data_IF_516315189081
#
_entry.id   IF_516315189081
#
_cell.length_a   1.000
_cell.length_b   1.000
_cell.length_c   1.000
_cell.angle_alpha   90.00
_cell.angle_beta   90.00
_cell.angle_gamma   90.00
#
_symmetry.space_group_name_H-M   'P 1'
#
loop_
_entity.id
_entity.type
_entity.pdbx_description
1 polymer ?
#
# COMPACT_ATOMS: atom_id res chain seq x y z
N UNK A 1 1.39 3.46 -12.67
CA UNK A 1 0.44 2.69 -12.02
C UNK A 1 -0.74 2.88 -12.88
N UNK A 2 -1.57 1.66 -13.44
CA UNK A 2 -2.61 2.28 -14.25
C UNK A 2 -3.84 2.31 -13.14
N UNK A 3 -4.57 3.38 -13.02
CA UNK A 3 -5.31 3.66 -12.01
C UNK A 3 -6.66 2.49 -12.58
N UNK A 4 -6.37 1.36 -12.40
CA UNK A 4 -7.25 0.70 -12.65
C UNK A 4 -8.56 0.00 -11.47
N UNK A 5 -7.82 0.70 -10.59
CA UNK A 5 -8.82 0.26 -8.80
C UNK A 5 -9.04 1.54 -8.06
N UNK A 6 -10.20 1.60 -7.21
CA UNK A 6 -10.55 2.60 -6.37
C UNK A 6 -11.27 3.66 -7.17
N UNK A 7 -9.62 5.05 -7.18
CA UNK A 7 -10.65 6.35 -7.56
C UNK A 7 -10.64 5.92 -9.02
N UNK A 8 -10.06 5.30 -10.05
CA UNK A 8 -10.63 5.32 -11.24
C UNK A 8 -11.94 4.38 -11.96
N UNK A 9 -12.53 3.99 -10.61
CA UNK A 9 -13.37 3.51 -10.97
C UNK A 9 -15.13 4.47 -10.24
N UNK A 10 -14.55 4.93 -9.33
CA UNK A 10 -15.17 6.50 -8.77
C UNK A 10 -14.88 7.46 -9.23
N UNK A 11 -14.27 7.97 -10.17
CA UNK A 11 -13.64 9.24 -11.13
C UNK A 11 -14.01 9.13 -12.35
N UNK A 12 -14.14 10.03 -13.07
CA UNK A 12 -14.23 9.46 -14.37
C UNK A 12 -12.69 10.05 -14.91
N UNK A 13 -12.55 11.68 -14.79
CA UNK A 13 -11.58 11.64 -14.91
C UNK A 13 -9.76 11.12 -14.32
N UNK A 14 -9.61 10.75 -15.21
CA UNK A 14 -7.94 9.43 -15.24
C UNK A 14 -6.94 10.00 -14.57
N UNK A 15 -6.86 11.67 -15.23
CA UNK A 15 -5.70 12.58 -14.42
C UNK A 15 -6.11 12.57 -12.92
N UNK A 16 -7.67 13.00 -12.36
CA UNK A 16 -7.77 13.46 -11.32
C UNK A 16 -7.23 11.93 -10.54
N UNK A 17 -8.15 10.52 -11.05
CA UNK A 17 -8.21 9.48 -10.41
C UNK A 17 -6.31 9.36 -9.96
N UNK A 18 -5.87 9.22 -11.13
CA UNK A 18 -4.18 9.11 -10.60
C UNK A 18 -3.82 10.02 -9.74
N UNK A 19 -3.82 10.94 -9.82
CA UNK A 19 -3.25 12.13 -8.77
C UNK A 19 -4.00 11.67 -7.20
N UNK A 20 -5.28 11.36 -7.15
CA UNK A 20 -5.93 11.22 -5.68
C UNK A 20 -5.20 9.99 -5.20
N UNK A 21 -5.29 8.77 -5.85
CA UNK A 21 -3.98 7.32 -5.79
C UNK A 21 -2.92 8.02 -5.20
N UNK A 22 -2.02 8.31 -5.97
CA UNK A 22 -0.48 9.28 -5.37
C UNK A 22 -0.51 10.22 -4.47
N UNK A 23 -1.54 10.45 -4.17
CA UNK A 23 -1.99 11.95 -3.09
C UNK A 23 -2.21 11.05 -1.78
N UNK A 24 -2.87 9.52 -1.75
CA UNK A 24 -3.42 8.88 -1.01
C UNK A 24 -1.79 7.55 -0.34
N UNK A 25 -1.24 7.47 -1.31
CA UNK A 25 -0.38 6.56 -1.10
C UNK A 25 0.98 7.60 -0.57
N UNK A 26 1.12 9.24 -1.13
CA UNK A 26 1.84 9.59 -0.62
C UNK A 26 1.44 10.28 0.96
N UNK A 27 0.27 10.12 1.41
CA UNK A 27 -0.61 10.57 2.81
C UNK A 27 0.18 8.84 3.68
N UNK A 28 -0.04 7.90 3.45
CA UNK A 28 0.34 6.90 3.86
C UNK A 28 1.98 7.14 3.98
N UNK A 29 3.11 7.03 2.94
CA UNK A 29 4.05 6.65 2.84
C UNK A 29 4.98 8.29 4.17
N UNK A 30 3.79 9.57 4.15
CA UNK A 30 4.71 10.26 4.96
C UNK A 30 4.34 9.65 6.22
N UNK A 31 3.05 9.65 6.74
CA UNK A 31 2.31 8.67 7.99
C UNK A 31 3.85 7.73 8.31
N UNK A 32 3.82 6.66 7.82
CA UNK A 32 4.92 5.65 8.05
C UNK A 32 6.28 5.97 8.51
N UNK A 33 6.36 7.02 7.70
CA UNK A 33 8.09 7.12 7.80
C UNK A 33 7.95 8.37 9.44
N UNK A 34 7.00 8.72 9.53
CA UNK A 34 7.00 9.90 10.79
C UNK A 34 7.09 8.63 11.81
N UNK A 35 6.11 7.55 11.80
CA UNK A 35 6.21 6.60 12.55
C UNK A 35 7.27 5.85 12.77
N UNK A 36 8.23 5.67 12.04
CA UNK A 36 9.37 5.20 12.00
C UNK A 36 10.48 5.82 12.47
N UNK A 37 10.59 7.45 12.70
CA UNK A 37 10.73 8.59 13.32
C UNK A 37 10.83 8.25 14.67
N UNK A 38 9.94 8.18 15.12
CA UNK A 38 9.56 8.00 16.49
C UNK A 38 9.88 7.71 17.07
N UNK A 39 9.49 5.98 17.12
CA UNK A 39 9.76 4.84 17.78
C UNK A 39 11.03 4.10 17.21
N UNK A 40 11.60 4.18 16.13
CA UNK A 40 13.23 3.87 15.91
C UNK A 40 14.31 4.68 16.05
N UNK A 41 14.14 5.86 15.26
CA UNK A 41 15.12 7.33 15.20
C UNK A 41 14.87 8.00 16.64
N UNK A 42 13.62 7.90 17.18
CA UNK A 42 13.66 8.49 18.88
C UNK A 42 12.88 10.06 18.47
N UNK A 43 12.46 10.38 17.89
CA UNK A 43 12.42 11.49 17.17
C UNK A 43 11.33 12.20 18.42
N UNK A 44 11.70 13.84 18.82
CA UNK A 44 10.71 14.03 19.38
C UNK A 44 10.04 14.39 18.83
N UNK A 45 8.48 15.71 19.36
CA UNK A 45 7.63 16.52 18.77
C UNK A 45 8.20 17.56 17.96
N UNK A 46 8.91 17.95 18.25
CA UNK A 46 9.64 19.70 17.15
C UNK A 46 10.09 18.83 16.02
N UNK A 47 10.81 17.87 16.12
CA UNK A 47 11.33 17.23 15.25
C UNK A 47 10.30 16.46 14.11
N UNK A 48 9.28 16.14 14.60
CA UNK A 48 8.42 15.54 13.99
C UNK A 48 7.20 16.45 13.22
N UNK A 49 7.26 17.38 13.64
CA UNK A 49 6.58 19.15 13.38
C UNK A 49 7.46 19.45 12.07
N UNK A 50 8.88 19.45 12.54
CA UNK A 50 9.74 19.78 11.06
C UNK A 50 9.72 19.39 10.06
N UNK A 51 9.83 18.03 9.96
CA UNK A 51 9.57 17.53 9.23
C UNK A 51 8.58 17.07 8.36
N UNK A 52 7.16 17.43 9.00
CA UNK A 52 5.85 17.71 8.20
C UNK A 52 5.85 18.95 7.81
N UNK A 53 6.32 20.37 8.34
CA UNK A 53 6.18 21.35 7.62
C UNK A 53 6.93 21.62 6.73
N UNK A 54 8.51 20.95 6.43
CA UNK A 54 8.81 20.58 4.80
C UNK A 54 8.08 20.51 4.06
N UNK A 55 6.93 19.32 4.41
CA UNK A 55 6.45 18.53 3.20
C UNK A 55 5.13 19.37 3.10
N UNK A 56 5.20 21.31 3.81
CA UNK A 56 3.81 22.05 3.80
C UNK A 56 2.74 21.98 4.17
N UNK A 57 3.18 20.65 5.38
CA UNK A 57 2.02 20.22 6.32
C UNK A 57 2.25 21.04 7.54
N UNK A 58 1.81 21.74 7.88
CA UNK A 58 2.10 23.11 9.13
C UNK A 58 0.99 23.66 9.75
N UNK A 59 -0.32 22.47 10.05
CA UNK A 59 -1.70 22.70 10.88
C UNK A 59 -0.77 22.52 12.80
N UNK A 60 -1.02 23.56 13.66
CA UNK A 60 -0.12 22.82 14.51
C UNK A 60 -0.80 22.10 15.43
N UNK A 61 -2.10 22.33 15.48
CA UNK A 61 -3.08 21.18 16.40
C UNK A 61 -3.16 19.73 15.36
N UNK A 62 -3.63 20.03 14.39
CA UNK A 62 -3.32 18.19 13.22
C UNK A 62 -2.10 17.73 13.50
N UNK A 63 -0.94 18.70 13.29
CA UNK A 63 0.37 17.79 13.71
C UNK A 63 0.98 17.74 15.29
N UNK A 64 0.09 17.95 15.93
CA UNK A 64 0.17 17.78 17.74
C UNK A 64 -0.49 16.64 17.67
N UNK A 65 -1.89 16.32 17.35
CA UNK A 65 -2.92 15.27 17.56
C UNK A 65 -2.59 13.96 16.75
N UNK A 66 -1.45 14.36 15.75
CA UNK A 66 -1.00 13.42 14.82
C UNK A 66 0.01 13.04 15.37
N UNK A 67 1.03 13.40 15.93
CA UNK A 67 2.32 12.98 16.83
C UNK A 67 1.32 12.16 18.02
N UNK A 68 0.73 12.70 18.85
CA UNK A 68 0.20 11.89 20.28
C UNK A 68 -0.54 10.53 19.14
N UNK A 69 -1.33 10.66 18.09
CA UNK A 69 -1.67 9.26 17.99
C UNK A 69 -0.28 8.26 17.43
N UNK A 70 0.28 8.31 17.20
CA UNK A 70 1.29 7.96 16.75
C UNK A 70 1.83 7.19 17.68
N UNK A 71 2.48 7.93 18.97
CA UNK A 71 3.26 7.84 20.12
C UNK A 71 1.99 6.60 20.60
N UNK A 72 0.97 6.54 20.40
CA UNK A 72 -0.12 5.94 21.53
C UNK A 72 0.01 4.47 20.59
N UNK A 73 -0.07 4.44 19.24
CA UNK A 73 -0.47 3.01 18.45
C UNK A 73 0.75 2.60 17.79
N UNK A 74 1.95 2.72 17.93
CA UNK A 74 3.32 2.28 16.98
C UNK A 74 2.84 1.29 15.99
N UNK A 75 3.47 1.36 14.74
CA UNK A 75 3.43 0.72 13.57
C UNK A 75 2.00 0.74 12.80
N UNK A 76 1.14 1.46 13.46
CA UNK A 76 -0.76 1.65 13.04
C UNK A 76 -0.15 2.10 10.94
N UNK A 77 0.80 3.10 10.79
CA UNK A 77 0.51 3.30 9.73
C UNK A 77 1.67 2.37 8.86
N UNK A 78 1.86 1.90 9.62
CA UNK A 78 3.63 1.46 8.74
C UNK A 78 2.31 -0.29 8.07
N UNK A 79 1.85 -0.05 9.09
CA UNK A 79 0.96 -2.10 8.74
C UNK A 79 0.08 -1.61 6.94
N UNK A 80 -0.68 -0.53 7.41
CA UNK A 80 -1.26 -0.02 6.11
C UNK A 80 -0.36 0.31 4.76
N UNK A 81 0.94 1.58 4.74
CA UNK A 81 1.68 1.50 3.95
C UNK A 81 1.99 0.25 3.29
N UNK A 82 3.01 -0.61 4.22
CA UNK A 82 4.26 -1.68 3.58
C UNK A 82 2.70 -2.99 3.36
N UNK A 83 2.21 -3.14 3.97
CA UNK A 83 0.60 -3.88 3.35
C UNK A 83 0.04 -3.51 2.17
N UNK A 84 -0.29 -2.32 1.91
CA UNK A 84 -0.27 -1.96 0.34
C UNK A 84 0.64 -2.40 -0.52
N UNK A 85 1.81 -2.13 -0.31
CA UNK A 85 2.95 -2.16 -1.11
C UNK A 85 3.45 -3.80 -1.51
N UNK A 86 3.46 -4.28 -0.60
CA UNK A 86 3.10 -5.82 -0.63
C UNK A 86 2.01 -6.89 -1.91
N UNK A 87 0.67 -5.75 -1.52
CA UNK A 87 -0.09 -6.29 -2.32
C UNK A 87 0.24 -5.82 -3.84
N UNK A 88 0.93 -4.15 -3.99
CA UNK A 88 1.17 -4.00 -5.00
C UNK A 88 2.11 -4.91 -6.14
N UNK A 89 3.36 -5.42 -4.92
CA UNK A 89 4.52 -6.04 -6.00
C UNK A 89 3.95 -7.52 -6.24
N UNK A 90 2.93 -8.18 -5.01
CA UNK A 90 2.09 -9.47 -5.37
C UNK A 90 1.78 -9.33 -6.61
N UNK A 91 0.85 -8.21 -7.07
CA UNK A 91 0.17 -7.67 -8.52
C UNK A 91 1.20 -7.81 -9.55
N UNK A 92 2.41 -7.15 -9.72
CA UNK A 92 3.52 -6.87 -10.58
C UNK A 92 3.88 -8.17 -10.54
N UNK A 93 4.39 -9.18 -10.10
CA UNK A 93 4.76 -10.25 -9.91
C UNK A 93 3.85 -11.49 -10.59
N UNK A 94 2.23 -11.06 -10.22
CA UNK A 94 1.37 -12.14 -11.33
C UNK A 94 1.37 -11.63 -12.93
N UNK A 95 1.08 -9.93 -12.50
CA UNK A 95 1.42 -9.59 -14.00
C UNK A 95 2.77 -9.85 -15.05
N UNK A 96 3.88 -10.47 -14.40
CA UNK A 96 5.04 -10.49 -15.26
C UNK A 96 5.33 -11.71 -15.16
N UNK A 97 4.51 -12.80 -14.25
CA UNK A 97 4.65 -14.17 -14.74
C UNK A 97 3.33 -14.57 -15.68
N UNK A 98 2.08 -14.10 -15.88
CA UNK A 98 1.27 -14.34 -16.91
C UNK A 98 0.94 -13.66 -17.96
N UNK A 99 1.71 -12.11 -17.85
CA UNK A 99 1.79 -11.36 -18.99
C UNK A 99 0.10 -10.77 -19.50
N UNK A 100 -0.34 -11.64 -21.10
CA UNK A 100 -1.61 -11.52 -20.91
C UNK A 100 -2.57 -12.04 -20.53
N UNK A 101 -2.03 -13.30 -19.92
CA UNK A 101 -2.94 -14.36 -19.29
C UNK A 101 -3.76 -13.83 -18.18
N UNK A 102 -2.97 -12.33 -17.90
CA UNK A 102 -3.05 -12.45 -15.91
C UNK A 102 -4.85 -11.60 -16.17
N UNK A 103 -5.40 -12.06 -15.34
CA UNK A 103 -6.91 -11.83 -14.94
C UNK A 103 -7.03 -11.24 -13.44
N UNK A 104 -7.08 -10.00 -13.40
CA UNK A 104 -7.43 -8.93 -12.43
C UNK A 104 -8.34 -9.96 -11.10
N UNK A 105 -9.62 -10.42 -11.86
CA UNK A 105 -10.61 -11.37 -10.76
C UNK A 105 -9.73 -12.64 -10.42
N UNK A 106 -9.19 -13.21 -10.93
CA UNK A 106 -8.54 -15.03 -10.75
C UNK A 106 -7.69 -14.29 -9.25
N UNK A 107 -6.33 -13.15 -9.94
CA UNK A 107 -5.92 -12.54 -8.75
C UNK A 107 -6.31 -12.08 -7.37
N UNK A 108 -7.51 -11.56 -7.66
CA UNK A 108 -8.21 -10.85 -6.24
C UNK A 108 -9.21 -12.49 -5.89
N UNK A 109 -9.51 -13.27 -6.43
CA UNK A 109 -10.26 -14.26 -6.00
C UNK A 109 -8.88 -15.28 -5.06
N UNK A 110 -8.28 -15.41 -5.87
CA UNK A 110 -6.87 -15.97 -5.05
C UNK A 110 -6.91 -15.98 -3.55
N UNK A 111 -6.56 -14.27 -3.65
CA UNK A 111 -6.07 -13.41 -2.45
C UNK A 111 -7.39 -13.57 -1.74
N UNK A 112 -8.87 -13.50 -1.58
CA UNK A 112 -9.81 -13.72 -0.71
C UNK A 112 -9.76 -14.63 -0.32
N UNK A 113 -10.04 -15.50 -0.88
CA UNK A 113 -10.18 -17.29 -0.61
C UNK A 113 -9.03 -17.68 0.18
N UNK A 114 -7.64 -17.20 0.46
CA UNK A 114 -6.80 -17.53 1.30
C UNK A 114 -6.90 -16.96 2.82
N UNK A 115 -7.70 -15.87 3.04
CA UNK A 115 -7.77 -15.11 3.83
C UNK A 115 -6.90 -14.55 4.51
N UNK A 116 -6.67 -13.77 5.69
CA UNK A 116 -5.44 -13.48 6.66
C UNK A 116 -4.44 -14.10 6.66
N UNK A 117 -3.76 -13.28 6.26
CA UNK A 117 -2.41 -14.57 6.43
C UNK A 117 -0.64 -14.09 5.89
N UNK A 118 0.24 -14.29 6.38
CA UNK A 118 1.99 -13.14 6.11
C UNK A 118 1.44 -13.61 4.84
N UNK A 119 2.44 -12.15 4.14
CA UNK A 119 3.22 -11.70 2.86
C UNK A 119 3.45 -13.31 2.30
N UNK A 120 4.53 -13.82 3.38
CA UNK A 120 5.57 -14.75 2.56
C UNK A 120 4.63 -15.89 2.60
N UNK A 121 3.78 -16.42 3.29
CA UNK A 121 2.94 -17.28 3.00
C UNK A 121 1.80 -17.10 1.96
N UNK A 122 1.67 -15.95 1.47
CA UNK A 122 0.62 -15.51 0.38
C UNK A 122 1.86 -16.02 -1.06
N UNK A 123 2.36 -15.38 -0.80
CA UNK A 123 3.64 -15.35 -1.83
C UNK A 123 4.12 -17.23 -2.70
N UNK A 124 4.25 -18.06 -1.41
CA UNK A 124 4.09 -19.23 -0.84
C UNK A 124 3.42 -19.70 -2.33
N UNK A 125 1.90 -19.69 -1.84
CA UNK A 125 0.43 -20.30 -2.51
C UNK A 125 0.40 -19.73 -3.93
N UNK A 126 0.95 -18.40 -4.05
CA UNK A 126 0.83 -17.45 -5.17
C UNK A 126 1.71 -18.45 -6.77
N UNK A 127 3.09 -19.09 -6.22
CA UNK A 127 3.46 -19.79 -6.84
C UNK A 127 3.00 -20.74 -7.37
N UNK A 128 2.40 -21.48 -6.31
CA UNK A 128 1.67 -22.59 -6.89
C UNK A 128 0.33 -22.42 -7.98
N UNK A 129 -0.34 -21.48 -7.30
CA UNK A 129 -1.83 -20.64 -8.27
C UNK A 129 -0.70 -20.13 -9.47
N UNK A 130 0.03 -19.34 -9.74
CA UNK A 130 0.65 -19.16 -11.43
C UNK A 130 1.29 -20.48 -11.89
N UNK A 131 1.04 -21.33 -11.15
CA UNK A 131 1.67 -22.98 -12.31
C UNK A 131 0.35 -23.28 -12.60
N UNK A 132 -0.99 -23.30 -11.93
CA UNK A 132 -2.08 -23.71 -12.71
C UNK A 132 -2.42 -23.17 -13.76
N UNK A 133 -2.56 -21.69 -13.45
CA UNK A 133 -2.70 -20.69 -14.73
C UNK A 133 -1.93 -20.73 -15.54
N UNK A 134 -0.90 -20.88 -15.65
CA UNK A 134 -0.10 -21.23 -16.95
C UNK A 134 -0.28 -22.88 -17.77
N UNK A 135 -0.64 -23.57 -17.07
CA UNK A 135 -1.06 -24.85 -17.33
C UNK A 135 -2.09 -25.28 -18.01
N UNK A 136 -3.46 -24.28 -17.39
CA UNK A 136 -4.50 -24.02 -18.33
C UNK A 136 -4.64 -23.47 -19.49
N UNK A 137 -3.48 -22.75 -19.89
CA UNK A 137 -2.97 -21.88 -21.16
C UNK A 137 -2.57 -23.20 -22.26
N UNK A 138 -2.16 -24.46 -22.23
CA UNK A 138 -1.10 -25.33 -22.46
C UNK A 138 -2.45 -26.71 -23.15
N UNK A 139 -2.71 -26.41 -24.40
CA UNK A 139 -4.00 -27.38 -24.86
C UNK A 139 -3.42 -28.70 -24.94
#
# INVERSE_FOLDING_TARGET
MECEYGFGFAVEDEAVAELLSQSQLFSLAVSSYMDMGIHYDGWSRPEAKEYLARLGIADEEMVDEFYEFMVEEPACYLSYFIGCLEFMDLREKAQGRLGEAFDARGFHQFLLEMGPAPFYVIEEYMEEWLGEQIQEEEP
#
